data_IF_316080135578
#
_entry.id   IF_316080135578
#
_cell.length_a   1.000
_cell.length_b   1.000
_cell.length_c   1.000
_cell.angle_alpha   90.00
_cell.angle_beta   90.00
_cell.angle_gamma   90.00
#
_symmetry.space_group_name_H-M   'P 1'
#
loop_
_entity.id
_entity.type
_entity.pdbx_description
1 polymer ?
#
# COMPACT_ATOMS: atom_id res chain seq x y z
N UNK A 1 -15.85 -26.15 3.80
CA UNK A 1 -14.75 -26.17 3.05
C UNK A 1 -13.51 -24.98 3.09
N UNK A 2 -12.64 -25.00 3.94
CA UNK A 2 -11.30 -23.57 4.60
C UNK A 2 -11.65 -22.42 3.43
N UNK A 3 -12.34 -21.53 3.60
CA UNK A 3 -12.27 -20.45 2.79
C UNK A 3 -11.12 -19.96 3.30
N UNK A 4 -9.91 -20.44 2.73
CA UNK A 4 -8.54 -19.20 2.66
C UNK A 4 -8.80 -17.63 2.89
N UNK A 5 -9.30 -16.89 3.95
CA UNK A 5 -9.72 -15.25 3.38
C UNK A 5 -8.00 -15.27 2.51
N UNK A 6 -8.45 -14.89 1.85
CA UNK A 6 -7.38 -13.88 0.47
C UNK A 6 -6.97 -12.84 1.01
N UNK A 7 -6.06 -12.53 2.47
CA UNK A 7 -5.39 -10.96 2.70
C UNK A 7 -4.49 -10.13 1.61
N UNK A 8 -4.86 -8.69 1.85
CA UNK A 8 -4.22 -8.19 0.95
C UNK A 8 -3.71 -6.93 1.86
N UNK A 9 -2.23 -6.86 1.36
CA UNK A 9 -1.20 -5.74 1.94
C UNK A 9 -0.54 -4.95 0.68
N UNK A 10 0.10 -4.14 1.19
CA UNK A 10 0.72 -3.19 0.19
C UNK A 10 2.03 -2.91 0.46
N UNK A 11 2.83 -2.88 -0.23
CA UNK A 11 4.27 -2.64 -0.24
C UNK A 11 4.92 -1.41 -1.18
N UNK A 12 5.42 -0.68 -0.30
CA UNK A 12 6.22 0.05 -1.05
C UNK A 12 7.77 -0.43 -1.06
N UNK A 13 8.22 -0.67 -2.60
CA UNK A 13 9.34 -1.34 -2.68
C UNK A 13 10.05 0.03 -3.44
N UNK A 14 11.44 0.59 -3.22
CA UNK A 14 12.45 0.93 -3.36
C UNK A 14 13.21 0.22 -4.91
N UNK A 15 13.57 0.80 -6.30
CA UNK A 15 13.44 0.25 -6.91
C UNK A 15 15.46 1.01 -7.59
N UNK A 16 16.01 0.31 -8.14
CA UNK A 16 17.15 1.01 -8.40
C UNK A 16 17.93 0.18 -9.59
N UNK A 17 18.58 0.28 -10.59
CA UNK A 17 18.94 0.27 -11.57
C UNK A 17 20.43 -0.50 -11.36
N UNK A 18 21.23 -1.14 -11.71
CA UNK A 18 22.44 -2.08 -11.98
C UNK A 18 23.11 -1.86 -13.08
N UNK A 19 24.12 -1.82 -13.41
CA UNK A 19 25.29 -1.32 -14.12
C UNK A 19 25.06 -2.27 -15.70
N UNK A 20 24.19 -3.42 -15.52
CA UNK A 20 23.46 -4.08 -16.90
C UNK A 20 22.30 -3.53 -17.61
N UNK A 21 21.89 -2.70 -16.30
CA UNK A 21 20.50 -1.75 -16.79
C UNK A 21 19.16 -2.65 -16.39
N UNK A 22 19.37 -3.82 -15.32
CA UNK A 22 18.05 -4.82 -14.85
C UNK A 22 17.44 -3.95 -13.42
N UNK A 23 16.51 -4.03 -13.44
CA UNK A 23 15.52 -3.40 -12.04
C UNK A 23 15.56 -4.67 -11.11
N UNK A 24 15.83 -3.74 -10.06
CA UNK A 24 15.93 -4.72 -8.07
C UNK A 24 15.31 -4.06 -7.35
N UNK A 25 14.68 -4.76 -6.51
CA UNK A 25 14.48 -3.80 -4.62
C UNK A 25 15.91 -3.49 -4.06
N UNK A 26 15.86 -2.42 -3.86
CA UNK A 26 16.89 -1.98 -2.57
C UNK A 26 17.02 -1.20 -2.00
N UNK A 27 17.92 -0.81 -1.09
CA UNK A 27 17.53 0.47 0.27
C UNK A 27 16.78 1.73 -0.33
N UNK A 28 16.35 1.93 0.52
CA UNK A 28 15.61 3.16 0.29
C UNK A 28 16.42 4.65 -0.10
N UNK A 29 17.56 4.76 0.32
CA UNK A 29 18.46 5.71 0.05
C UNK A 29 18.77 5.25 -1.76
N UNK A 30 18.86 6.79 -2.62
CA UNK A 30 19.53 6.40 -3.81
C UNK A 30 18.67 5.36 -5.37
N UNK A 31 17.41 5.31 -4.51
CA UNK A 31 16.29 4.31 -5.12
C UNK A 31 15.97 5.63 -6.49
N UNK A 32 15.71 4.70 -7.64
CA UNK A 32 15.24 5.48 -8.92
C UNK A 32 13.94 5.86 -9.04
N UNK A 33 13.18 4.91 -8.48
CA UNK A 33 12.09 5.09 -8.11
C UNK A 33 11.22 4.32 -7.22
N UNK A 34 10.55 4.38 -6.63
CA UNK A 34 9.42 3.22 -5.74
C UNK A 34 7.94 2.82 -6.43
N UNK A 35 8.27 1.48 -6.18
CA UNK A 35 6.65 0.48 -6.45
C UNK A 35 5.73 0.12 -5.81
N UNK A 36 4.50 0.82 -5.70
CA UNK A 36 3.30 0.56 -5.13
C UNK A 36 3.15 -0.94 -5.57
N UNK A 37 3.01 -1.94 -5.04
CA UNK A 37 2.48 -3.07 -5.01
C UNK A 37 1.35 -3.78 -4.26
N UNK A 38 -0.08 -4.72 -5.19
CA UNK A 38 -0.40 -5.26 -4.31
C UNK A 38 -0.85 -6.66 -3.82
N UNK A 39 -0.01 -6.82 -3.06
CA UNK A 39 0.23 -8.26 -2.59
C UNK A 39 -0.99 -9.05 -2.04
N UNK A 40 -1.19 -10.29 -2.68
CA UNK A 40 -2.23 -11.03 -2.41
C UNK A 40 -1.43 -12.55 -1.62
N UNK A 41 -2.93 -12.98 -0.38
CA UNK A 41 -2.05 -13.90 0.36
C UNK A 41 -0.74 -14.09 0.98
N UNK A 42 -0.05 -14.93 1.32
CA UNK A 42 1.51 -15.41 1.95
C UNK A 42 2.34 -14.59 1.20
N UNK A 43 2.03 -14.37 0.03
CA UNK A 43 2.77 -12.90 -0.38
C UNK A 43 3.92 -13.27 -2.26
N UNK A 44 3.10 -14.79 -2.63
CA UNK A 44 3.20 -15.39 -3.82
C UNK A 44 3.15 -14.37 -5.17
N UNK A 45 1.63 -14.13 -4.94
CA UNK A 45 0.93 -12.46 -5.98
C UNK A 45 1.45 -11.55 -5.59
N UNK A 46 1.70 -10.91 -6.31
CA UNK A 46 1.87 -9.67 -5.93
C UNK A 46 1.96 -8.78 -7.69
N UNK A 47 0.94 -7.68 -7.32
CA UNK A 47 0.45 -6.62 -8.50
C UNK A 47 0.66 -5.37 -8.28
N UNK A 48 2.04 -5.06 -9.98
CA UNK A 48 2.04 -3.51 -9.40
C UNK A 48 0.83 -2.81 -10.18
N UNK A 49 1.01 -1.50 -9.26
CA UNK A 49 -0.29 -0.38 -9.38
C UNK A 49 0.53 0.44 -9.87
N UNK A 50 1.42 1.14 -9.34
CA UNK A 50 2.27 2.58 -9.57
C UNK A 50 3.54 2.06 -9.62
N UNK A 51 4.45 3.04 -10.69
CA UNK A 51 5.61 3.65 -10.50
C UNK A 51 5.19 5.19 -9.94
N UNK A 52 6.21 5.47 -8.74
CA UNK A 52 6.14 6.66 -8.01
C UNK A 52 7.58 7.20 -8.12
N UNK A 53 7.69 8.72 -8.32
CA UNK A 53 8.77 8.97 -8.58
C UNK A 53 9.96 9.27 -7.24
N UNK A 54 8.97 9.18 -5.90
CA UNK A 54 10.28 9.77 -4.83
C UNK A 54 8.95 9.40 -3.63
N UNK A 55 9.40 9.39 -2.53
CA UNK A 55 8.36 8.53 -1.56
C UNK A 55 7.45 8.92 -1.32
N UNK A 56 7.27 10.03 -0.82
CA UNK A 56 6.06 11.09 -1.02
C UNK A 56 5.23 11.08 -1.88
N UNK A 57 5.06 10.69 -2.80
CA UNK A 57 4.08 10.70 -4.32
C UNK A 57 3.85 8.68 -3.87
N UNK A 58 4.42 7.93 -3.61
CA UNK A 58 4.53 6.65 -3.03
C UNK A 58 3.52 6.60 -1.93
N UNK A 59 3.86 7.11 -0.83
CA UNK A 59 3.24 7.05 0.27
C UNK A 59 1.65 7.86 0.36
N UNK A 60 1.46 8.94 -0.79
CA UNK A 60 0.06 9.23 -0.89
C UNK A 60 -0.60 8.20 -1.89
N UNK A 61 -0.28 7.59 -3.45
CA UNK A 61 -0.68 6.41 -3.68
C UNK A 61 -0.85 5.17 -2.59
N UNK A 62 0.12 5.02 -1.52
CA UNK A 62 -0.66 3.78 -1.26
C UNK A 62 -1.83 4.37 0.17
N UNK A 63 -1.81 5.32 0.19
CA UNK A 63 -2.80 5.71 1.34
C UNK A 63 -4.29 6.11 0.67
N UNK A 64 -4.48 6.56 -0.93
CA UNK A 64 -5.39 6.83 -1.68
C UNK A 64 -6.04 5.14 -2.57
N UNK A 65 -5.11 4.42 -2.35
CA UNK A 65 -5.43 3.03 -2.90
C UNK A 65 -6.04 2.53 -1.72
N UNK A 66 -5.44 2.41 -0.41
CA UNK A 66 -6.09 1.93 0.60
C UNK A 66 -7.71 2.35 0.78
N UNK A 67 -7.48 3.55 0.92
CA UNK A 67 -8.94 4.33 1.19
C UNK A 67 -9.97 3.83 -0.23
N UNK A 68 -9.36 3.68 -1.48
CA UNK A 68 -10.22 3.57 -2.52
C UNK A 68 -10.91 1.96 -2.03
N UNK A 69 -9.96 0.91 -1.99
CA UNK A 69 -9.93 -0.21 -1.76
C UNK A 69 -11.61 -0.57 -0.26
N UNK A 70 -11.16 -0.13 0.51
CA UNK A 70 -12.39 0.22 1.31
C UNK A 70 -13.28 1.27 0.59
N UNK A 71 -13.38 2.03 0.18
CA UNK A 71 -15.04 2.92 -0.25
C UNK A 71 -15.34 2.09 -1.30
N UNK A 72 -14.79 1.16 -2.36
CA UNK A 72 -15.80 0.13 -3.17
C UNK A 72 -15.90 -0.57 -2.79
N UNK A 73 -15.99 -1.22 -1.48
CA UNK A 73 -16.50 -2.20 -0.37
C UNK A 73 -16.31 -2.97 -1.68
N UNK A 74 -14.38 -3.44 -1.45
CA UNK A 74 -13.74 -4.83 -2.10
C UNK A 74 -13.51 -5.45 -0.71
N UNK A 75 -13.84 -4.67 0.15
CA UNK A 75 -13.83 -5.45 1.81
C UNK A 75 -14.76 -5.86 2.68
N UNK A 76 -15.82 -5.35 2.43
CA UNK A 76 -17.13 -5.86 3.03
C UNK A 76 -17.82 -6.69 3.13
N UNK A 77 -17.86 -8.01 3.51
CA UNK A 77 -18.63 -9.83 3.45
C UNK A 77 -18.03 -10.73 3.93
N UNK A 78 -18.67 -11.87 3.99
CA UNK A 78 -18.19 -12.93 5.00
C UNK A 78 -16.82 -13.89 4.17
N UNK A 79 -16.72 -13.14 3.07
CA UNK A 79 -15.78 -14.01 2.06
C UNK A 79 -14.88 -13.19 1.68
N UNK A 80 -14.30 -11.87 2.36
CA UNK A 80 -13.60 -10.62 1.62
C UNK A 80 -11.93 -10.58 1.98
N UNK A 81 -10.84 -10.09 1.55
CA UNK A 81 -9.75 -10.26 1.94
C UNK A 81 -9.86 -9.37 3.10
N UNK A 82 -9.34 -9.51 4.33
CA UNK A 82 -8.98 -9.00 5.16
C UNK A 82 -7.58 -7.79 4.79
N UNK A 83 -7.93 -6.67 4.39
CA UNK A 83 -6.46 -5.53 4.63
C UNK A 83 -5.14 -5.55 5.56
N UNK A 84 -4.59 -6.25 5.34
CA UNK A 84 -3.17 -5.99 6.64
C UNK A 84 -2.88 -4.91 6.88
N UNK A 85 -2.30 -4.59 7.98
CA UNK A 85 -1.28 -3.36 8.02
C UNK A 85 -0.01 -3.09 7.31
N UNK A 86 0.24 -2.63 6.92
CA UNK A 86 1.76 -1.97 5.79
C UNK A 86 3.15 -2.86 6.27
N UNK A 87 3.85 -3.58 5.69
CA UNK A 87 4.91 -3.77 6.35
C UNK A 87 6.09 -2.89 7.22
N UNK A 88 7.09 -2.99 7.93
CA UNK A 88 8.14 -1.95 8.64
C UNK A 88 8.27 -0.98 7.75
N UNK A 89 8.73 -1.47 6.85
CA UNK A 89 9.66 -0.50 5.74
C UNK A 89 8.56 0.67 5.07
N UNK A 90 6.87 0.37 4.66
CA UNK A 90 6.07 0.77 4.12
C UNK A 90 5.64 1.91 5.43
N UNK A 91 5.71 1.16 6.81
CA UNK A 91 5.27 2.16 7.41
C UNK A 91 6.03 3.22 7.91
N UNK A 92 7.05 2.76 7.77
CA UNK A 92 8.46 4.21 7.82
C UNK A 92 8.58 5.34 6.63
N UNK A 93 8.51 4.42 5.58
CA UNK A 93 7.87 5.66 4.38
C UNK A 93 6.87 6.63 5.17
N UNK A 94 5.17 6.00 5.08
CA UNK A 94 4.30 6.78 5.60
C UNK A 94 5.01 7.78 6.85
N UNK A 95 5.58 7.19 7.67
CA UNK A 95 5.61 7.92 8.76
C UNK A 95 6.47 9.20 8.99
N UNK A 96 7.67 8.94 7.63
CA UNK A 96 8.45 10.08 7.30
C UNK A 96 7.70 11.21 6.20
N UNK A 97 6.66 10.61 5.71
CA UNK A 97 6.13 11.41 4.42
C UNK A 97 4.79 11.62 4.76
N UNK A 98 4.32 12.59 6.00
CA UNK A 98 2.93 12.76 6.59
C UNK A 98 2.27 13.60 5.17
N UNK A 99 1.19 12.60 4.66
CA UNK A 99 0.09 13.29 3.54
C UNK A 99 -1.25 13.95 4.59
N UNK A 100 -2.20 14.81 4.18
CA UNK A 100 -3.35 15.30 4.84
C UNK A 100 -3.92 14.01 5.13
N UNK A 101 -4.96 13.39 6.42
CA UNK A 101 -5.24 12.07 6.53
C UNK A 101 -6.28 12.13 5.33
N UNK A 102 -6.13 11.17 4.35
CA UNK A 102 -7.50 10.25 3.93
C UNK A 102 -8.06 9.88 4.42
N UNK A 103 -8.81 10.24 5.67
CA UNK A 103 -10.24 9.52 6.36
C UNK A 103 -10.55 8.35 5.22
N UNK A 104 -10.70 6.47 6.13
CA UNK A 104 -11.14 5.84 5.68
C UNK A 104 -12.77 6.28 5.05
N UNK A 105 -13.51 6.28 4.34
CA UNK A 105 -15.01 6.41 3.75
C UNK A 105 -15.76 5.63 4.71
N UNK A 106 -14.87 4.61 5.81
CA UNK A 106 -15.99 3.57 6.42
C UNK A 106 -15.01 3.52 8.26
N UNK A 107 -14.45 4.83 7.74
CA UNK A 107 -14.13 5.17 9.91
C UNK A 107 -15.31 6.47 10.34
N UNK A 108 -16.16 6.18 10.78
CA UNK A 108 -17.13 6.77 11.39
C UNK A 108 -16.53 7.98 11.86
N UNK A 109 -16.37 9.79 11.06
CA UNK A 109 -16.87 10.54 10.93
C UNK A 109 -17.47 10.91 12.32
N UNK A 110 -16.69 11.18 13.84
CA UNK A 110 -18.02 11.48 14.55
C UNK A 110 -18.13 12.99 14.44
N UNK A 111 -19.25 13.52 14.08
CA UNK A 111 -20.16 15.13 13.68
C UNK A 111 -19.64 15.61 14.83
N UNK A 112 -18.84 16.89 14.00
CA UNK A 112 -18.91 18.18 15.17
C UNK A 112 -20.18 18.18 16.19
N UNK A 113 -20.04 17.94 17.67
CA UNK A 113 -20.79 18.73 18.32
C UNK A 113 -20.90 19.95 18.64
N UNK A 114 -22.35 20.34 18.16
CA UNK A 114 -22.50 21.90 17.87
C UNK A 114 -22.38 22.96 19.70
#
# INVERSE_FOLDING_TARGET
MSGSSETLSFKITPMHRDEEGIWSSGPREGARFFMLEIVRGDGEDAEVVVECRDERSAALAARVLRATIGALGLVEGEERPEVEPFDEETVAILEANPTPEIVDPGEETEEPEE
#
